data_IF_600985481370
#
_entry.id   IF_600985481370
#
_cell.length_a   1.000
_cell.length_b   1.000
_cell.length_c   1.000
_cell.angle_alpha   90.00
_cell.angle_beta   90.00
_cell.angle_gamma   90.00
#
_symmetry.space_group_name_H-M   'P 1'
#
loop_
_entity.id
_entity.type
_entity.pdbx_description
1 polymer ?
#
# COMPACT_ATOMS: atom_id res chain seq x y z
N UNK A 1 -7.50 0.71 -8.14
CA UNK A 1 -7.22 -1.44 -8.66
C UNK A 1 -6.59 -1.37 -10.37
N UNK A 2 -7.79 -0.62 -11.07
CA UNK A 2 -7.53 -0.95 -12.94
C UNK A 2 -6.17 -0.16 -13.40
N UNK A 3 -6.07 0.88 -13.00
CA UNK A 3 -4.88 1.85 -13.57
C UNK A 3 -3.37 1.03 -12.39
N UNK A 4 -3.91 0.91 -10.88
CA UNK A 4 -2.63 0.09 -10.20
C UNK A 4 -1.61 -1.11 -11.18
N UNK A 5 -3.04 -2.24 -11.87
CA UNK A 5 -2.11 -3.09 -12.22
C UNK A 5 -2.13 -2.99 -13.60
N UNK A 6 -2.93 -2.19 -14.54
CA UNK A 6 -2.26 -1.60 -15.83
C UNK A 6 -0.64 -1.38 -15.70
N UNK A 7 -0.40 -0.11 -14.35
CA UNK A 7 1.27 0.13 -14.54
C UNK A 7 1.88 -1.24 -13.80
N UNK A 8 1.75 -1.42 -13.24
CA UNK A 8 2.50 -3.22 -12.69
C UNK A 8 2.78 -3.78 -13.48
N UNK A 9 2.07 -4.41 -14.76
CA UNK A 9 1.94 -4.90 -15.85
C UNK A 9 3.18 -4.05 -17.22
N UNK A 10 2.51 -2.74 -17.58
CA UNK A 10 3.13 -1.85 -18.34
C UNK A 10 4.37 -1.00 -18.14
N UNK A 11 4.51 -0.86 -16.88
CA UNK A 11 5.30 0.42 -16.31
C UNK A 11 7.16 -0.20 -16.76
N UNK A 12 7.29 -1.21 -16.39
CA UNK A 12 8.71 -1.57 -16.54
C UNK A 12 8.97 -1.86 -18.35
N UNK A 13 7.86 -2.30 -18.91
CA UNK A 13 7.77 -2.67 -20.12
C UNK A 13 7.84 -1.21 -21.19
N UNK A 14 7.59 -0.37 -20.72
CA UNK A 14 7.41 0.97 -21.48
C UNK A 14 8.54 1.62 -20.93
N UNK A 15 9.47 1.35 -20.22
CA UNK A 15 11.35 1.60 -19.52
C UNK A 15 12.11 1.05 -20.18
N UNK A 16 11.47 0.25 -21.26
CA UNK A 16 12.80 -1.08 -21.42
C UNK A 16 13.00 -2.04 -20.82
N UNK A 17 12.18 -2.03 -19.61
CA UNK A 17 12.73 -3.16 -18.85
C UNK A 17 12.27 -4.20 -18.81
N UNK A 18 12.52 -5.69 -18.59
CA UNK A 18 11.82 -6.64 -18.54
C UNK A 18 11.11 -7.06 -16.90
N UNK A 19 9.86 -7.73 -16.77
CA UNK A 19 9.33 -7.97 -15.39
C UNK A 19 8.18 -7.00 -15.75
N UNK A 20 7.23 -7.91 -14.25
CA UNK A 20 6.51 -6.72 -14.14
C UNK A 20 6.55 -6.65 -12.29
N UNK A 21 5.53 -5.60 -11.79
CA UNK A 21 5.62 -5.37 -10.61
C UNK A 21 4.49 -5.59 -9.87
N UNK A 22 4.73 -6.28 -8.42
CA UNK A 22 3.56 -6.36 -7.32
C UNK A 22 3.30 -5.10 -6.89
N UNK A 23 1.79 -5.50 -7.15
CA UNK A 23 0.86 -4.47 -6.74
C UNK A 23 0.61 -4.50 -5.13
N UNK A 24 0.99 -3.38 -4.32
CA UNK A 24 0.79 -3.47 -3.32
C UNK A 24 -0.52 -2.70 -2.16
N UNK A 25 -1.16 -3.64 -1.32
CA UNK A 25 -2.33 -2.82 -0.48
C UNK A 25 -2.29 -1.42 0.64
N UNK A 26 -3.05 -1.15 0.98
CA UNK A 26 -2.37 -0.26 1.97
C UNK A 26 -3.91 -0.54 3.45
N UNK A 27 -4.88 -1.42 2.88
CA UNK A 27 -5.95 -1.78 3.73
C UNK A 27 -5.01 -2.10 5.29
N UNK A 28 -5.66 -1.45 6.30
CA UNK A 28 -5.40 -1.90 8.00
C UNK A 28 -6.51 -2.94 8.37
N UNK A 29 -5.98 -3.54 9.41
CA UNK A 29 -6.92 -4.30 10.27
C UNK A 29 -7.87 -3.84 10.49
N UNK A 30 -8.06 -2.96 10.68
CA UNK A 30 -9.54 -1.89 11.47
C UNK A 30 -10.82 -1.59 10.50
N UNK A 31 -9.93 -1.70 9.08
CA UNK A 31 -10.74 -1.24 8.13
C UNK A 31 -11.40 -2.11 7.39
N UNK A 32 -10.59 -3.63 7.30
CA UNK A 32 -10.72 -4.92 6.65
C UNK A 32 -11.45 -6.05 7.36
N UNK A 33 -11.76 -5.87 9.35
CA UNK A 33 -12.38 -6.49 10.14
C UNK A 33 -13.94 -5.34 10.07
N UNK A 34 -14.10 -4.18 9.82
CA UNK A 34 -15.12 -3.40 9.69
C UNK A 34 -15.78 -3.79 8.37
N UNK A 35 -14.99 -4.17 7.43
CA UNK A 35 -15.15 -4.15 6.08
C UNK A 35 -15.75 -2.58 5.76
N UNK A 36 -15.07 -1.66 6.10
CA UNK A 36 -14.70 -0.20 5.75
C UNK A 36 -13.69 -0.54 4.43
N UNK A 37 -14.51 -1.21 3.58
CA UNK A 37 -13.57 -0.84 2.14
C UNK A 37 -14.42 -1.00 1.12
N UNK A 38 -14.46 -0.78 -0.60
CA UNK A 38 -14.57 -0.98 -1.63
C UNK A 38 -14.37 -2.28 -1.97
N UNK A 39 -15.51 -3.07 -2.54
CA UNK A 39 -15.05 -4.33 -2.98
C UNK A 39 -14.20 -4.12 -4.15
N UNK A 40 -13.16 -4.92 -4.62
CA UNK A 40 -12.17 -4.76 -5.84
C UNK A 40 -10.91 -3.09 -5.89
N UNK A 41 -11.63 -2.57 -5.04
CA UNK A 41 -10.98 -1.28 -5.25
C UNK A 41 -9.06 -1.46 -5.10
N UNK A 42 -8.64 -0.55 -4.91
CA UNK A 42 -6.81 -0.77 -4.20
C UNK A 42 -6.55 -1.18 -3.01
N UNK A 43 -7.55 -1.94 -2.00
CA UNK A 43 -7.90 -2.30 -1.15
C UNK A 43 -7.51 -4.01 -1.13
N UNK A 44 -7.95 -4.20 -2.95
CA UNK A 44 -7.22 -6.06 -3.34
C UNK A 44 -6.18 -5.58 -4.45
N UNK A 45 -5.30 -6.29 -3.83
CA UNK A 45 -3.55 -6.08 -4.20
C UNK A 45 -3.86 -7.48 -4.02
N UNK A 46 -2.09 -7.84 -4.48
CA UNK A 46 -1.75 -9.28 -5.19
C UNK A 46 -0.94 -9.32 -3.15
N UNK A 47 -0.22 -8.46 -2.30
CA UNK A 47 -0.05 -8.61 -1.09
C UNK A 47 -0.13 -7.33 -0.42
N UNK A 48 -0.59 -7.08 0.63
CA UNK A 48 -0.56 -5.88 1.78
C UNK A 48 0.07 -6.46 3.01
N UNK A 49 1.07 -5.53 3.46
CA UNK A 49 1.92 -6.13 4.46
C UNK A 49 1.10 -5.27 5.50
N UNK A 50 0.43 -4.22 5.67
CA UNK A 50 -0.17 -3.85 6.58
C UNK A 50 -1.40 -4.12 6.80
N UNK A 51 -1.75 -5.28 6.33
CA UNK A 51 -3.74 -5.71 6.80
C UNK A 51 -3.35 -6.37 7.72
N UNK A 52 -2.53 -6.33 8.57
CA UNK A 52 -2.39 -7.09 10.18
C UNK A 52 -2.03 -6.02 11.31
N UNK A 53 -1.48 -4.75 10.85
CA UNK A 53 -1.55 -3.86 11.52
C UNK A 53 -2.92 -3.09 12.10
N UNK A 54 -2.67 -2.59 13.46
CA UNK A 54 -4.08 -1.30 13.87
C UNK A 54 -3.42 0.08 13.21
N UNK A 55 -4.97 0.68 13.39
CA UNK A 55 -5.03 2.15 12.13
C UNK A 55 -3.80 2.92 13.41
N UNK A 56 -4.24 2.65 15.03
CA UNK A 56 -3.25 3.38 15.64
C UNK A 56 -1.72 3.00 15.87
N UNK A 57 -1.36 1.69 15.44
CA UNK A 57 -0.15 1.38 15.74
C UNK A 57 0.59 1.98 13.86
N UNK A 58 -0.41 1.97 13.49
CA UNK A 58 0.79 2.71 11.96
C UNK A 58 1.02 4.20 12.14
N UNK A 59 -0.11 4.99 12.87
CA UNK A 59 -0.16 6.09 13.42
C UNK A 59 1.22 6.29 14.40
N UNK A 60 1.64 5.78 15.13
CA UNK A 60 2.90 5.85 16.05
C UNK A 60 4.11 5.24 15.19
N UNK A 61 3.93 4.30 13.96
CA UNK A 61 4.69 3.80 13.18
C UNK A 61 4.97 4.90 12.26
N UNK A 62 4.09 6.17 11.76
CA UNK A 62 4.54 7.09 11.30
C UNK A 62 5.33 7.87 12.19
N UNK A 63 5.06 8.45 13.11
CA UNK A 63 6.14 9.05 14.30
C UNK A 63 7.04 8.67 14.22
N UNK A 64 7.40 7.41 14.53
CA UNK A 64 8.78 6.66 14.63
C UNK A 64 9.60 6.64 13.29
N UNK A 65 9.14 6.45 12.46
CA UNK A 65 9.77 6.77 11.00
C UNK A 65 10.11 8.51 11.03
N UNK A 66 9.17 9.49 11.54
CA UNK A 66 9.40 10.47 11.10
C UNK A 66 10.67 10.96 12.19
N UNK A 67 11.18 10.41 13.48
CA UNK A 67 12.09 10.77 14.32
C UNK A 67 12.99 9.66 13.66
N UNK A 68 12.85 8.35 13.56
CA UNK A 68 14.38 7.13 13.21
C UNK A 68 14.71 7.58 11.34
N UNK A 69 14.07 7.92 10.26
CA UNK A 69 14.66 8.39 9.27
C UNK A 69 13.79 9.71 8.73
N UNK A 70 14.12 10.38 9.65
CA UNK A 70 13.96 12.15 8.97
C UNK A 70 13.45 12.19 7.84
N UNK A 71 12.28 11.76 8.00
CA UNK A 71 11.39 11.71 6.70
C UNK A 71 10.39 12.99 6.89
N UNK A 72 10.79 14.04 6.52
CA UNK A 72 10.11 15.44 6.87
C UNK A 72 8.29 15.29 6.28
N UNK A 73 8.50 14.69 5.49
CA UNK A 73 7.20 14.50 4.35
C UNK A 73 5.89 13.91 5.63
N UNK A 74 6.20 13.33 6.40
CA UNK A 74 5.15 12.97 7.28
C UNK A 74 4.76 13.79 8.55
N UNK A 75 5.20 14.52 8.29
CA UNK A 75 4.47 16.02 9.81
C UNK A 75 3.34 16.49 8.74
#
# INVERSE_FOLDING_TARGET
MILAYLFAQLCLWAQGKPGGLLVLGSANVDESLTGYFTKYDCSSADINPIGGVSKMDLKCFLQYCFKRFQLTALI
#
